data_IF_574715655707
#
_entry.id   IF_574715655707
#
_cell.length_a   1.000
_cell.length_b   1.000
_cell.length_c   1.000
_cell.angle_alpha   90.00
_cell.angle_beta   90.00
_cell.angle_gamma   90.00
#
_symmetry.space_group_name_H-M   'P 1'
#
loop_
_entity.id
_entity.type
_entity.pdbx_description
1 polymer ?
#
# COMPACT_ATOMS: atom_id res chain seq x y z
N UNK A 1 -2.74 22.72 -10.52
CA UNK A 1 -1.45 21.79 -10.80
C UNK A 1 -1.89 20.60 -9.82
N UNK A 2 -1.55 19.70 -10.47
CA UNK A 2 -1.89 18.14 -9.40
C UNK A 2 -0.99 17.83 -8.63
N UNK A 3 -1.46 17.95 -7.41
CA UNK A 3 -1.41 17.78 -6.12
C UNK A 3 -0.68 16.01 -6.78
N UNK A 4 -0.73 14.92 -7.45
CA UNK A 4 -0.50 13.63 -6.76
C UNK A 4 0.98 13.14 -7.24
N UNK A 5 2.11 14.95 -7.57
CA UNK A 5 3.55 14.27 -7.34
C UNK A 5 3.91 14.74 -6.19
N UNK A 6 3.17 15.18 -4.91
CA UNK A 6 3.68 15.06 -3.77
C UNK A 6 2.65 14.11 -3.17
N UNK A 7 1.49 14.02 -3.10
CA UNK A 7 1.25 13.30 -1.84
C UNK A 7 0.81 11.78 -2.87
N UNK A 8 0.76 10.76 -2.44
CA UNK A 8 0.21 9.44 -2.68
C UNK A 8 -1.02 9.08 -2.25
N UNK A 9 -1.70 8.34 -2.60
CA UNK A 9 -2.82 7.67 -2.06
C UNK A 9 -2.70 6.27 -2.07
N UNK A 10 -2.68 5.94 -0.95
CA UNK A 10 -2.69 4.43 -0.62
C UNK A 10 -3.87 3.08 -1.18
N UNK A 11 -5.25 3.55 -1.45
CA UNK A 11 -5.96 2.73 -2.43
C UNK A 11 -5.60 2.46 -3.92
N UNK A 12 -5.14 4.19 -4.72
CA UNK A 12 -4.34 4.28 -6.04
C UNK A 12 -3.47 3.61 -6.07
N UNK A 13 -2.51 3.10 -5.08
CA UNK A 13 -1.19 2.71 -5.03
C UNK A 13 -1.69 1.09 -5.14
N UNK A 14 -2.50 0.42 -3.74
CA UNK A 14 -2.90 -0.71 -4.21
C UNK A 14 -3.88 -1.11 -5.50
N UNK A 15 -4.38 0.01 -6.17
CA UNK A 15 -5.21 -0.53 -7.44
C UNK A 15 -4.18 -0.69 -8.32
N UNK A 16 -3.02 0.37 -8.46
CA UNK A 16 -1.74 0.22 -9.56
C UNK A 16 -1.10 -1.43 -9.25
N UNK A 17 -0.72 -1.21 -7.74
CA UNK A 17 0.12 -2.86 -7.40
C UNK A 17 -0.76 -4.13 -7.69
N UNK A 18 -2.15 -4.06 -7.80
CA UNK A 18 -2.95 -5.24 -8.33
C UNK A 18 -2.79 -5.16 -9.76
N UNK A 19 -2.51 -4.27 -10.52
CA UNK A 19 -2.50 -3.58 -12.02
C UNK A 19 -1.26 -4.43 -12.63
N UNK A 20 -0.11 -3.86 -11.82
CA UNK A 20 1.26 -4.71 -12.22
C UNK A 20 1.18 -5.75 -12.07
N UNK A 21 0.77 -6.24 -10.69
CA UNK A 21 0.70 -7.78 -10.50
C UNK A 21 -0.19 -8.81 -11.12
N UNK A 22 -1.07 -8.58 -11.74
CA UNK A 22 -2.02 -8.94 -12.68
C UNK A 22 -1.14 -9.46 -14.08
N UNK A 23 -0.43 -8.23 -14.26
CA UNK A 23 0.41 -8.31 -15.79
C UNK A 23 1.56 -9.14 -15.41
N UNK A 24 2.05 -9.45 -14.67
CA UNK A 24 3.17 -10.10 -13.87
C UNK A 24 2.88 -11.79 -14.05
N UNK A 25 1.47 -12.17 -13.47
CA UNK A 25 1.02 -13.12 -13.41
C UNK A 25 0.65 -13.84 -14.56
N UNK A 26 0.32 -12.71 -15.98
CA UNK A 26 0.21 -13.17 -17.39
C UNK A 26 1.74 -13.20 -18.18
N UNK A 27 2.79 -13.21 -17.68
CA UNK A 27 4.03 -12.92 -18.07
C UNK A 27 4.64 -13.51 -17.41
N UNK A 28 4.46 -14.45 -16.33
CA UNK A 28 4.86 -15.92 -15.65
C UNK A 28 4.78 -17.11 -16.72
N UNK A 29 3.59 -16.86 -17.84
CA UNK A 29 3.29 -17.96 -18.80
C UNK A 29 4.04 -18.14 -20.08
N UNK A 30 4.73 -17.20 -20.49
CA UNK A 30 5.56 -16.88 -21.62
C UNK A 30 7.04 -17.42 -21.24
N UNK A 31 7.51 -18.18 -22.08
CA UNK A 31 8.84 -18.61 -21.24
C UNK A 31 10.56 -17.60 -21.76
N UNK A 32 10.46 -17.03 -22.63
CA UNK A 32 11.21 -15.82 -22.77
C UNK A 32 10.12 -14.50 -22.85
N UNK A 33 10.18 -13.99 -21.90
CA UNK A 33 9.53 -12.61 -21.41
C UNK A 33 10.48 -11.42 -21.05
N UNK A 34 11.97 -11.77 -21.62
CA UNK A 34 13.01 -10.84 -21.55
C UNK A 34 12.79 -9.71 -20.16
N UNK A 35 13.05 -10.65 -19.17
CA UNK A 35 12.96 -10.17 -17.98
C UNK A 35 11.94 -9.01 -17.23
N UNK A 36 10.65 -8.95 -17.96
CA UNK A 36 9.76 -8.22 -17.37
C UNK A 36 8.94 -8.89 -16.46
N UNK A 37 8.71 -10.08 -15.91
CA UNK A 37 7.87 -10.66 -15.33
C UNK A 37 9.08 -10.37 -13.59
N UNK A 38 10.11 -9.97 -13.81
CA UNK A 38 10.72 -9.94 -12.29
C UNK A 38 10.72 -8.22 -12.23
N UNK A 39 10.72 -7.62 -13.30
CA UNK A 39 10.24 -6.29 -13.30
C UNK A 39 9.24 -5.85 -12.66
N UNK A 40 7.96 -6.39 -12.81
CA UNK A 40 6.93 -6.44 -12.63
C UNK A 40 6.74 -6.73 -11.16
N UNK A 41 7.21 -8.12 -10.71
CA UNK A 41 7.26 -8.64 -9.93
C UNK A 41 8.22 -7.39 -8.79
N UNK A 42 9.37 -7.14 -9.55
CA UNK A 42 9.64 -5.78 -8.31
C UNK A 42 8.91 -5.19 -7.74
N UNK A 43 8.49 -4.45 -9.20
CA UNK A 43 7.78 -2.74 -8.76
C UNK A 43 6.72 -2.98 -7.68
N UNK A 44 5.69 -4.49 -8.07
CA UNK A 44 4.44 -5.00 -6.87
C UNK A 44 4.77 -5.18 -5.72
N UNK A 45 6.31 -5.70 -5.26
CA UNK A 45 6.73 -6.17 -4.13
C UNK A 45 7.53 -4.49 -3.71
N UNK A 46 7.62 -3.35 -4.10
CA UNK A 46 8.41 -2.59 -3.47
C UNK A 46 6.69 -1.89 -3.38
N UNK A 47 6.12 -1.48 -4.16
CA UNK A 47 4.88 -0.90 -4.02
C UNK A 47 3.78 -0.95 -2.59
N UNK A 48 3.87 -2.45 -2.66
CA UNK A 48 3.05 -2.56 -1.22
C UNK A 48 3.91 -2.36 0.06
N UNK A 49 5.41 -3.12 -0.17
CA UNK A 49 5.75 -2.65 0.84
C UNK A 49 5.95 -1.65 1.35
N UNK A 50 6.16 0.01 0.12
CA UNK A 50 6.49 1.05 0.74
C UNK A 50 4.94 1.27 1.62
N UNK A 51 3.34 1.45 0.82
CA UNK A 51 2.39 0.96 1.68
C UNK A 51 2.81 0.77 3.20
N UNK A 52 2.85 -0.26 3.33
CA UNK A 52 3.54 -1.12 4.73
C UNK A 52 4.30 0.33 5.65
N UNK A 53 4.91 0.41 4.96
CA UNK A 53 5.93 1.24 5.72
C UNK A 53 5.53 2.39 5.89
N UNK A 54 4.73 3.22 4.97
CA UNK A 54 3.94 4.14 5.75
C UNK A 54 3.05 3.73 7.11
N UNK A 55 2.65 2.58 6.71
CA UNK A 55 1.55 2.34 8.13
C UNK A 55 2.53 2.19 9.69
N UNK A 56 3.73 1.12 9.61
CA UNK A 56 4.42 1.08 9.91
C UNK A 56 4.87 2.40 11.28
N UNK A 57 5.13 3.52 10.49
CA UNK A 57 5.62 4.68 11.08
C UNK A 57 4.22 5.74 11.96
N UNK A 58 2.92 5.09 11.43
CA UNK A 58 1.73 5.33 12.28
C UNK A 58 1.73 4.30 13.01
N UNK A 59 2.05 3.68 14.08
CA UNK A 59 1.81 2.17 14.73
C UNK A 59 1.34 2.65 16.00
N UNK A 60 1.77 3.83 16.07
CA UNK A 60 1.03 4.37 17.57
C UNK A 60 -0.41 4.57 17.30
N UNK A 61 -0.29 5.31 16.44
CA UNK A 61 -2.34 5.56 16.28
C UNK A 61 -3.05 4.23 16.16
N UNK A 62 -2.62 3.00 15.62
CA UNK A 62 -3.26 1.82 15.50
C UNK A 62 -2.98 1.47 17.04
N UNK A 63 -2.40 1.22 18.10
CA UNK A 63 -2.64 1.35 19.09
C UNK A 63 -3.57 1.76 19.98
N UNK A 64 -3.85 3.34 19.98
CA UNK A 64 -4.74 3.79 20.66
C UNK A 64 -6.18 3.89 20.02
N UNK A 65 -6.31 3.27 18.50
CA UNK A 65 -7.27 3.10 17.77
C UNK A 65 -8.08 1.83 18.76
N UNK A 66 -7.15 0.81 18.96
CA UNK A 66 -7.54 -0.66 19.54
C UNK A 66 -8.18 -0.17 20.78
N UNK A 67 -7.88 0.67 21.49
CA UNK A 67 -8.51 1.59 23.01
C UNK A 67 -9.65 2.48 22.73
N UNK A 68 -9.61 2.92 21.56
CA UNK A 68 -10.55 4.06 21.33
C UNK A 68 -10.75 4.09 19.55
N UNK A 69 -11.58 3.46 19.37
CA UNK A 69 -12.24 3.24 17.52
C UNK A 69 -12.66 4.29 17.36
N UNK A 70 -12.26 5.75 17.39
CA UNK A 70 -12.23 7.02 16.75
C UNK A 70 -11.59 7.44 15.54
N UNK A 71 -12.33 8.40 14.62
CA UNK A 71 -11.93 8.85 13.38
C UNK A 71 -10.40 9.71 13.65
N UNK A 72 -10.21 10.39 14.81
CA UNK A 72 -8.96 11.01 15.47
C UNK A 72 -7.39 9.68 15.61
N UNK A 73 -8.05 8.35 15.96
CA UNK A 73 -6.75 7.58 16.02
C UNK A 73 -6.77 6.64 14.37
N UNK A 74 -7.20 6.84 12.93
CA UNK A 74 -7.43 6.18 12.30
C UNK A 74 -6.27 5.87 11.68
N UNK A 75 -5.74 5.21 10.71
CA UNK A 75 -4.27 4.97 10.10
C UNK A 75 -5.03 5.85 8.86
N UNK A 76 -3.55 6.83 8.63
CA UNK A 76 -4.22 8.00 7.27
C UNK A 76 -3.68 7.07 5.75
N UNK A 77 -4.54 7.18 5.55
CA UNK A 77 -4.49 6.71 3.51
C UNK A 77 -3.94 7.60 2.30
N UNK A 78 -3.20 8.53 2.94
CA UNK A 78 -2.89 9.64 1.86
C UNK A 78 -1.16 9.93 2.74
N UNK A 79 0.02 9.59 2.34
CA UNK A 79 1.18 10.12 2.17
C UNK A 79 2.03 11.30 1.27
N UNK A 80 2.96 11.71 2.11
CA UNK A 80 3.90 11.92 1.19
C UNK A 80 4.43 11.26 0.36
N UNK A 81 4.49 11.22 -0.83
CA UNK A 81 5.02 10.50 -1.87
C UNK A 81 6.51 9.93 -1.22
N UNK A 82 7.55 11.34 -1.16
CA UNK A 82 8.83 10.85 -1.46
C UNK A 82 9.25 10.76 0.17
N UNK A 83 8.63 10.74 1.07
CA UNK A 83 9.18 10.44 2.15
C UNK A 83 8.57 9.81 3.17
N UNK A 84 7.10 9.31 2.86
CA UNK A 84 6.14 8.56 3.55
C UNK A 84 5.89 8.56 4.47
N UNK A 85 5.49 9.94 5.04
CA UNK A 85 5.05 11.14 6.16
C UNK A 85 4.02 11.47 6.44
N UNK A 86 3.16 11.42 7.31
CA UNK A 86 1.91 12.07 7.10
C UNK A 86 1.91 13.33 6.87
N UNK A 87 0.48 13.95 5.96
CA UNK A 87 0.53 15.14 5.20
C UNK A 87 -0.34 15.93 5.90
N UNK A 88 -1.30 15.79 6.81
CA UNK A 88 -2.08 16.29 7.90
C UNK A 88 -1.56 15.93 9.31
N UNK A 89 -1.43 16.64 9.77
CA UNK A 89 -1.59 16.43 11.34
C UNK A 89 -2.43 15.97 11.88
N UNK A 90 -2.87 14.71 12.86
CA UNK A 90 -4.23 13.90 13.39
C UNK A 90 -5.45 15.33 13.59
N UNK A 91 -5.20 16.45 13.91
CA UNK A 91 -6.00 17.24 13.98
C UNK A 91 -7.17 17.63 13.03
N UNK A 92 -6.75 17.41 12.00
CA UNK A 92 -7.37 17.63 9.79
C UNK A 92 -7.64 16.31 9.77
N UNK A 93 -6.80 15.58 9.88
CA UNK A 93 -7.40 14.28 9.35
C UNK A 93 -8.25 13.18 9.91
N UNK A 94 -9.56 13.95 9.56
CA UNK A 94 -11.03 13.46 10.39
C UNK A 94 -11.31 12.36 9.54
N UNK A 95 -10.96 11.68 8.61
CA UNK A 95 -11.57 10.53 7.50
C UNK A 95 -11.09 9.15 8.14
N UNK A 96 -12.31 8.38 8.84
CA UNK A 96 -12.02 6.83 8.78
C UNK A 96 -12.00 6.15 7.67
N UNK A 97 -11.08 6.25 6.70
CA UNK A 97 -10.92 5.06 6.07
C UNK A 97 -10.27 3.61 5.99
N UNK A 98 -11.14 2.73 6.77
CA UNK A 98 -10.75 1.68 7.37
C UNK A 98 -10.84 0.68 6.20
N UNK A 99 -11.84 1.11 5.15
CA UNK A 99 -11.98 0.15 4.10
C UNK A 99 -10.45 0.53 3.07
N UNK A 100 -9.92 0.88 2.96
CA UNK A 100 -8.44 0.90 2.84
C UNK A 100 -7.44 0.31 3.25
N UNK A 101 -7.78 -0.14 4.49
CA UNK A 101 -6.48 -1.46 5.41
C UNK A 101 -6.93 -2.54 4.83
N UNK A 102 -8.71 -2.68 4.41
CA UNK A 102 -8.82 -4.03 3.84
C UNK A 102 -9.05 -4.21 3.13
N UNK A 103 -8.98 -3.31 1.98
CA UNK A 103 -8.46 -3.36 0.75
C UNK A 103 -7.12 -4.02 0.48
N UNK A 104 -6.18 -3.11 1.16
CA UNK A 104 -4.61 -3.63 1.17
C UNK A 104 -4.16 -5.22 1.42
N UNK A 105 -5.37 -5.51 2.58
CA UNK A 105 -5.22 -7.00 3.48
C UNK A 105 -5.66 -7.66 2.41
N UNK A 106 -6.46 -7.75 1.89
CA UNK A 106 -7.15 -8.71 0.60
C UNK A 106 -6.24 -8.84 -0.87
N UNK A 107 -5.70 -7.89 -0.87
CA UNK A 107 -4.89 -7.81 -2.00
C UNK A 107 -3.59 -8.48 -1.56
N UNK A 108 -3.15 -8.31 -0.75
CA UNK A 108 -1.85 -8.49 0.09
C UNK A 108 -1.70 -9.96 0.26
N UNK A 109 -3.19 -10.69 0.73
CA UNK A 109 -3.01 -12.35 0.90
C UNK A 109 -3.01 -12.79 -1.00
N UNK A 110 -4.00 -11.96 -1.19
CA UNK A 110 -4.06 -12.74 -2.84
C UNK A 110 -2.52 -13.23 -3.31
N UNK A 111 -1.34 -11.69 -3.56
CA UNK A 111 -0.17 -11.50 -3.92
C UNK A 111 0.81 -12.54 -2.71
N UNK A 112 0.53 -12.98 -2.26
CA UNK A 112 1.38 -13.86 -1.25
C UNK A 112 1.09 -15.66 -1.51
N UNK A 113 -0.36 -15.58 -1.75
CA UNK A 113 -0.46 -16.51 -1.95
C UNK A 113 -0.20 -17.20 -3.65
N UNK A 114 -0.18 -16.38 -4.11
CA UNK A 114 0.29 -16.23 -5.44
C UNK A 114 1.95 -16.33 -5.62
N UNK A 115 2.60 -16.32 -4.47
CA UNK A 115 4.45 -16.76 -4.57
C UNK A 115 4.73 -15.17 -4.63
N UNK A 116 4.58 -14.04 -4.11
CA UNK A 116 5.20 -13.19 -3.82
C UNK A 116 5.51 -12.97 -2.16
N UNK A 117 6.46 -12.89 -2.38
CA UNK A 117 7.62 -12.71 -0.70
C UNK A 117 7.24 -10.61 -0.28
N UNK A 118 6.38 -10.54 0.10
CA UNK A 118 5.86 -9.22 0.30
C UNK A 118 5.97 -9.03 1.91
N UNK A 119 5.58 -10.04 2.77
CA UNK A 119 6.17 -9.98 4.35
C UNK A 119 7.38 -11.04 4.38
N UNK A 120 8.47 -10.91 5.19
CA UNK A 120 9.17 -11.73 5.59
C UNK A 120 9.93 -11.18 6.46
N UNK A 121 10.72 -11.99 7.72
CA UNK A 121 11.44 -11.54 8.69
C UNK A 121 12.71 -11.88 8.85
#
# INVERSE_FOLDING_TARGET
>A
MSIDQEVGSVRDSVYCAAAVWSLYQAYRRIDDDRGKSCELRQSTVKCMRGILQCWIKQACLVELFKQRQSNQHALHSNFHLHTGKEIYSDDFYNHLQIDVASLYINFLVQMITSGLQIIYT
#
